data_IF_238013023527
#
_entry.id   IF_238013023527
#
_cell.length_a   1.000
_cell.length_b   1.000
_cell.length_c   1.000
_cell.angle_alpha   90.00
_cell.angle_beta   90.00
_cell.angle_gamma   90.00
#
_symmetry.space_group_name_H-M   'P 1'
#
loop_
_entity.id
_entity.type
_entity.pdbx_description
1 polymer ?
#
# COMPACT_ATOMS: atom_id res chain seq x y z
N UNK A 1 -50.61 0.12 38.43
CA UNK A 1 -49.04 -0.76 38.18
C UNK A 1 -47.91 -0.19 37.52
N UNK A 2 -47.05 0.57 38.13
CA UNK A 2 -45.69 1.26 37.44
C UNK A 2 -45.33 0.21 37.45
N UNK A 3 -44.46 -0.41 36.17
CA UNK A 3 -43.40 -1.54 35.92
C UNK A 3 -42.23 -1.15 36.39
N UNK A 4 -41.44 -1.68 36.80
CA UNK A 4 -40.09 -1.54 37.39
C UNK A 4 -39.34 -1.74 36.10
N UNK A 5 -38.60 -1.16 35.31
CA UNK A 5 -37.63 -1.32 34.60
C UNK A 5 -36.20 -1.59 35.31
N UNK A 6 -36.62 -2.99 34.63
CA UNK A 6 -35.22 -3.92 34.91
C UNK A 6 -34.31 -2.95 34.53
N UNK A 7 -33.23 -2.53 35.06
CA UNK A 7 -31.70 -1.84 34.78
C UNK A 7 -30.94 -3.07 34.42
N UNK A 8 -30.43 -3.05 33.08
CA UNK A 8 -29.22 -4.26 32.77
C UNK A 8 -28.28 -3.89 33.72
N UNK A 9 -27.39 -4.67 34.27
CA UNK A 9 -26.48 -4.59 35.17
C UNK A 9 -25.32 -4.01 33.91
N UNK A 10 -24.32 -3.48 34.53
CA UNK A 10 -23.36 -2.50 33.62
C UNK A 10 -22.09 -3.53 33.83
N UNK A 11 -22.02 -4.62 32.83
CA UNK A 11 -20.87 -5.04 32.88
C UNK A 11 -19.56 -4.17 32.85
N UNK A 12 -19.02 -5.00 33.58
CA UNK A 12 -17.61 -4.07 33.37
C UNK A 12 -16.37 -4.97 33.61
N UNK A 13 -15.22 -5.10 32.53
CA UNK A 13 -14.45 -5.96 32.22
C UNK A 13 -12.99 -5.77 32.75
N UNK A 14 -12.26 -6.48 33.44
CA UNK A 14 -10.88 -6.39 34.37
C UNK A 14 -9.98 -6.26 33.25
N UNK A 15 -8.88 -5.45 33.33
CA UNK A 15 -7.96 -4.99 32.40
C UNK A 15 -7.30 -6.58 31.64
N UNK A 16 -7.16 -7.34 32.35
CA UNK A 16 -6.11 -8.26 32.51
C UNK A 16 -7.42 -9.35 31.55
N UNK A 17 -8.26 -9.61 31.63
CA UNK A 17 -9.70 -9.93 30.94
C UNK A 17 -8.86 -9.21 29.05
N UNK A 18 -9.39 -7.87 29.53
CA UNK A 18 -9.57 -6.92 28.06
C UNK A 18 -8.15 -7.53 27.35
N UNK A 19 -6.74 -7.14 28.37
CA UNK A 19 -6.11 -7.84 27.23
C UNK A 19 -5.58 -9.52 26.86
N UNK A 20 -5.98 -10.43 27.67
CA UNK A 20 -6.36 -11.76 27.27
C UNK A 20 -7.21 -11.57 25.94
N UNK A 21 -8.26 -10.57 25.76
CA UNK A 21 -9.26 -10.84 24.28
C UNK A 21 -8.16 -10.52 22.95
N UNK A 22 -7.91 -9.28 23.22
CA UNK A 22 -6.89 -8.25 22.26
C UNK A 22 -5.62 -9.70 22.16
N UNK A 23 -5.11 -10.45 23.04
CA UNK A 23 -4.29 -11.62 22.22
C UNK A 23 -4.75 -12.33 21.52
N UNK A 24 -6.13 -12.84 21.81
CA UNK A 24 -6.59 -13.74 21.12
C UNK A 24 -6.95 -13.52 19.47
N UNK A 25 -7.23 -12.07 19.90
CA UNK A 25 -7.72 -11.09 18.47
C UNK A 25 -6.33 -11.01 18.21
N UNK A 26 -4.89 -10.82 18.06
CA UNK A 26 -4.00 -10.93 17.56
C UNK A 26 -3.77 -12.17 16.90
N UNK A 27 -3.99 -13.59 17.82
CA UNK A 27 -3.63 -14.65 17.34
C UNK A 27 -4.63 -14.85 16.24
N UNK A 28 -5.40 -14.08 15.78
CA UNK A 28 -6.15 -14.50 14.60
C UNK A 28 -7.78 -14.50 14.70
N UNK A 29 -8.27 -14.68 15.84
CA UNK A 29 -9.45 -14.75 16.56
C UNK A 29 -10.58 -13.74 15.89
N UNK A 30 -11.56 -13.68 15.12
CA UNK A 30 -12.69 -12.71 14.49
C UNK A 30 -13.30 -11.72 15.80
N UNK A 31 -13.53 -10.64 15.61
CA UNK A 31 -14.33 -9.86 16.76
C UNK A 31 -15.30 -11.05 16.72
N UNK A 32 -16.53 -11.06 16.06
CA UNK A 32 -17.74 -11.83 15.98
C UNK A 32 -17.03 -13.54 16.76
N UNK A 33 -16.15 -13.89 16.94
CA UNK A 33 -16.02 -14.89 17.53
C UNK A 33 -15.24 -14.82 18.73
N UNK A 34 -15.16 -13.68 19.12
CA UNK A 34 -14.54 -13.54 20.83
C UNK A 34 -15.80 -12.61 21.33
N UNK A 35 -16.86 -12.17 20.36
CA UNK A 35 -17.83 -11.46 21.16
C UNK A 35 -18.78 -12.58 21.70
N UNK A 36 -18.99 -13.88 20.91
CA UNK A 36 -19.83 -14.53 21.40
C UNK A 36 -19.25 -15.76 22.31
N UNK A 37 -17.74 -16.23 22.55
CA UNK A 37 -17.20 -16.92 23.23
C UNK A 37 -17.35 -16.40 24.47
N UNK A 38 -17.56 -14.71 24.62
CA UNK A 38 -17.27 -14.30 25.83
C UNK A 38 -18.32 -13.12 26.41
N UNK A 39 -19.57 -13.53 25.77
CA UNK A 39 -20.56 -13.05 25.96
C UNK A 39 -20.56 -11.18 26.14
N UNK A 40 -19.43 -10.80 25.22
CA UNK A 40 -19.57 -9.28 25.23
C UNK A 40 -20.53 -8.34 24.41
N UNK A 41 -20.87 -7.78 25.04
CA UNK A 41 -22.09 -6.86 24.58
C UNK A 41 -22.25 -6.26 23.27
N UNK A 42 -21.09 -5.85 22.77
CA UNK A 42 -20.61 -5.16 21.51
C UNK A 42 -19.39 -5.63 21.05
N UNK A 43 -19.84 -4.83 19.33
CA UNK A 43 -17.99 -5.27 18.43
C UNK A 43 -17.31 -4.38 18.84
N UNK A 44 -17.95 -2.45 19.09
CA UNK A 44 -17.63 -1.43 19.31
C UNK A 44 -16.48 -1.62 20.92
N UNK A 45 -17.01 -2.59 21.66
CA UNK A 45 -16.35 -2.58 23.07
C UNK A 45 -14.82 -3.23 22.46
N UNK A 46 -15.04 -4.36 21.89
CA UNK A 46 -13.68 -5.03 21.11
C UNK A 46 -12.86 -3.96 20.57
N UNK A 47 -13.19 -3.85 19.67
CA UNK A 47 -12.57 -2.30 18.97
C UNK A 47 -12.04 -1.41 19.89
N UNK A 48 -12.43 -1.04 21.17
CA UNK A 48 -11.79 -0.10 21.31
C UNK A 48 -10.83 -0.58 22.09
N UNK A 49 -10.53 -1.63 22.82
CA UNK A 49 -10.23 -2.48 23.59
C UNK A 49 -8.42 -3.06 22.32
N UNK A 50 -8.72 -3.27 20.78
CA UNK A 50 -7.74 -3.87 20.38
C UNK A 50 -6.96 -2.07 20.07
N UNK A 51 -7.74 -1.08 20.38
CA UNK A 51 -6.98 0.31 19.72
C UNK A 51 -6.20 0.38 21.07
N UNK A 52 -6.48 0.48 22.28
CA UNK A 52 -6.05 0.39 23.44
C UNK A 52 -4.63 -0.09 23.68
N UNK A 53 -4.88 -2.15 23.29
CA UNK A 53 -4.30 -2.33 24.24
C UNK A 53 -3.10 -3.63 22.61
N UNK A 54 -3.94 -3.06 22.00
CA UNK A 54 -3.36 -3.93 20.32
C UNK A 54 -2.11 -3.36 20.07
N UNK A 55 -1.12 -4.36 19.46
CA UNK A 55 0.23 -3.96 18.68
C UNK A 55 -0.16 -3.13 17.72
N UNK A 56 0.79 -1.94 17.00
CA UNK A 56 0.46 -1.07 16.28
C UNK A 56 0.77 -2.44 15.02
N UNK A 57 0.19 -2.89 13.89
CA UNK A 57 -0.01 -3.42 12.91
C UNK A 57 -0.09 -4.50 12.72
N UNK A 58 -0.63 -5.22 13.49
CA UNK A 58 -0.71 -7.12 13.85
C UNK A 58 -1.59 -7.38 12.74
N UNK A 59 -2.58 -6.34 12.35
CA UNK A 59 -3.60 -6.84 11.46
C UNK A 59 -3.85 -5.94 9.96
N UNK A 60 -2.81 -4.85 9.95
CA UNK A 60 -3.32 -4.44 8.47
C UNK A 60 -2.71 -5.37 7.59
N UNK A 61 -3.09 -6.30 7.38
CA UNK A 61 -3.36 -6.65 6.17
C UNK A 61 -4.29 -6.56 5.34
N UNK A 62 -3.65 -5.66 4.09
CA UNK A 62 -4.68 -4.82 3.11
C UNK A 62 -4.87 -6.31 2.05
N UNK A 63 -5.91 -7.09 2.44
CA UNK A 63 -6.70 -8.16 1.33
C UNK A 63 -7.20 -7.15 0.32
N UNK A 64 -6.62 -6.62 -0.59
CA UNK A 64 -6.73 -6.29 -2.28
C UNK A 64 -8.03 -7.32 -2.63
N UNK A 65 -8.94 -7.30 -2.88
CA UNK A 65 -10.01 -8.09 -3.65
C UNK A 65 -9.80 -7.81 -4.69
N UNK A 66 -9.03 -8.52 -5.93
CA UNK A 66 -8.38 -8.68 -7.09
C UNK A 66 -9.10 -9.77 -7.72
N UNK A 67 -10.19 -9.24 -8.83
CA UNK A 67 -11.16 -9.82 -9.92
C UNK A 67 -9.92 -9.99 -11.08
N UNK A 68 -10.16 -11.73 -11.85
CA UNK A 68 -9.34 -12.03 -12.85
C UNK A 68 -9.24 -10.61 -13.86
N UNK A 69 -9.86 -9.76 -14.38
CA UNK A 69 -9.97 -8.55 -15.28
C UNK A 69 -8.83 -7.94 -14.41
N UNK A 70 -8.91 -7.35 -12.86
CA UNK A 70 -7.88 -6.52 -12.45
C UNK A 70 -6.66 -7.42 -12.74
N UNK A 71 -6.03 -8.52 -12.79
CA UNK A 71 -5.21 -9.41 -12.89
C UNK A 71 -4.82 -9.10 -14.26
N UNK A 72 -5.18 -9.18 -15.31
CA UNK A 72 -4.76 -8.74 -16.67
C UNK A 72 -4.64 -7.83 -16.91
N UNK A 73 -5.60 -6.61 -16.59
CA UNK A 73 -4.90 -5.33 -16.74
C UNK A 73 -3.86 -5.14 -15.79
N UNK A 74 -3.31 -5.53 -14.92
CA UNK A 74 -2.30 -5.05 -13.91
C UNK A 74 -1.20 -5.76 -14.81
N UNK A 75 -1.10 -7.17 -15.50
CA UNK A 75 -0.15 -7.22 -16.32
C UNK A 75 0.77 -6.34 -17.09
N UNK A 76 -1.01 -6.68 -18.07
CA UNK A 76 -1.05 -5.64 -19.30
C UNK A 76 -0.21 -4.27 -18.67
N UNK A 77 -0.42 -3.46 -17.75
CA UNK A 77 0.38 -2.12 -17.89
C UNK A 77 1.40 -2.52 -17.21
N UNK A 78 1.82 -3.83 -16.80
CA UNK A 78 3.61 -3.80 -16.38
C UNK A 78 4.06 -4.44 -17.22
N UNK A 79 3.62 -4.74 -18.18
CA UNK A 79 4.30 -5.35 -19.89
C UNK A 79 4.34 -3.83 -20.40
N UNK A 80 3.40 -2.51 -20.65
CA UNK A 80 3.56 -1.56 -20.82
C UNK A 80 4.83 -0.63 -20.35
N UNK A 81 4.66 -1.04 -19.11
CA UNK A 81 5.91 0.00 -18.23
C UNK A 81 7.43 -0.92 -18.97
N UNK A 82 7.42 -2.00 -18.73
CA UNK A 82 8.79 -2.67 -19.44
C UNK A 82 9.21 -2.22 -20.79
N UNK A 83 8.17 -2.63 -21.83
CA UNK A 83 8.47 -1.41 -23.09
C UNK A 83 8.65 -0.33 -23.26
N UNK A 84 7.70 0.17 -22.71
CA UNK A 84 8.52 1.86 -22.14
C UNK A 84 10.10 1.95 -21.73
N UNK A 85 10.45 1.30 -21.15
CA UNK A 85 11.39 1.50 -19.88
C UNK A 85 12.57 1.02 -21.12
N UNK A 86 12.14 0.16 -21.81
CA UNK A 86 13.22 -0.73 -22.84
C UNK A 86 13.28 0.61 -24.22
N UNK A 87 12.56 1.53 -24.87
CA UNK A 87 12.26 2.35 -26.10
C UNK A 87 12.96 3.64 -24.75
N UNK A 88 12.83 3.78 -23.58
CA UNK A 88 13.37 5.59 -23.64
C UNK A 88 14.93 4.65 -23.18
N UNK A 89 15.59 3.78 -22.79
CA UNK A 89 17.24 3.16 -22.74
C UNK A 89 17.82 3.46 -24.43
N UNK A 90 16.82 2.80 -24.90
CA UNK A 90 17.17 3.16 -26.15
C UNK A 90 17.55 4.55 -26.88
N UNK A 91 16.71 5.21 -26.57
CA UNK A 91 16.45 6.40 -26.91
C UNK A 91 17.56 7.29 -26.32
N UNK A 92 17.88 7.10 -24.94
CA UNK A 92 19.15 7.81 -24.61
C UNK A 92 20.18 7.25 -24.65
N UNK A 93 20.73 6.33 -25.02
CA UNK A 93 21.75 5.69 -25.61
C UNK A 93 21.97 6.45 -27.08
N UNK A 94 21.01 6.55 -27.83
CA UNK A 94 21.22 6.87 -28.98
C UNK A 94 21.46 8.53 -29.11
N UNK A 95 21.05 9.31 -28.16
CA UNK A 95 21.02 10.27 -28.01
C UNK A 95 22.38 11.11 -27.30
N UNK A 96 23.22 9.96 -26.44
CA UNK A 96 24.40 9.76 -25.63
C UNK A 96 25.40 9.75 -26.84
N UNK A 97 25.38 8.57 -27.69
CA UNK A 97 26.06 8.04 -28.73
C UNK A 97 26.44 9.43 -29.84
N UNK A 98 24.73 10.16 -30.06
CA UNK A 98 25.29 11.40 -30.66
C UNK A 98 25.93 12.50 -30.33
N UNK A 99 25.58 13.00 -29.33
CA UNK A 99 26.26 14.20 -28.43
C UNK A 99 27.70 13.72 -28.82
N UNK A 100 28.21 12.55 -28.65
CA UNK A 100 29.55 12.27 -28.17
C UNK A 100 30.17 12.04 -29.53
N UNK A 101 30.11 11.72 -30.11
CA UNK A 101 29.83 11.95 -31.73
C UNK A 101 30.25 13.06 -32.15
N UNK A 102 29.30 14.31 -31.94
CA UNK A 102 29.30 15.65 -32.05
C UNK A 102 30.58 16.26 -31.70
N UNK A 103 31.05 15.91 -30.62
CA UNK A 103 31.82 16.42 -29.61
C UNK A 103 33.27 16.39 -30.02
N UNK A 104 33.53 14.57 -30.64
CA UNK A 104 34.86 14.15 -30.99
C UNK A 104 35.17 14.78 -32.55
N UNK A 105 33.72 15.07 -33.03
CA UNK A 105 34.19 15.88 -34.22
C UNK A 105 34.58 16.97 -34.52
N UNK A 106 33.53 17.62 -33.32
CA UNK A 106 34.18 19.06 -33.21
C UNK A 106 35.60 19.16 -33.34
N UNK A 107 36.38 18.28 -31.80
CA UNK A 107 37.21 18.21 -31.39
C UNK A 107 38.17 18.18 -32.80
N UNK A 108 38.35 16.92 -33.41
CA UNK A 108 39.04 16.68 -34.30
C UNK A 108 39.03 17.51 -35.63
N UNK A 109 37.86 18.50 -35.75
CA UNK A 109 37.86 19.61 -36.82
C UNK A 109 38.37 20.52 -37.03
N UNK A 110 38.54 20.85 -35.14
CA UNK A 110 38.90 22.23 -34.81
C UNK A 110 37.95 23.23 -34.73
N UNK A 111 36.38 22.99 -35.43
CA UNK A 111 35.66 23.82 -35.64
C UNK A 111 34.11 23.50 -34.76
N UNK A 112 33.32 24.36 -34.10
CA UNK A 112 31.82 24.10 -32.94
C UNK A 112 31.31 23.68 -34.34
N UNK A 113 30.99 21.83 -34.21
CA UNK A 113 29.76 21.70 -35.26
C UNK A 113 28.21 22.01 -34.71
N UNK A 114 28.31 21.76 -33.35
CA UNK A 114 27.01 22.28 -32.65
C UNK A 114 26.39 24.11 -33.05
N UNK A 115 27.86 24.72 -33.07
CA UNK A 115 27.13 25.90 -33.37
C UNK A 115 27.04 26.54 -35.19
N UNK A 116 28.07 26.07 -35.48
CA UNK A 116 27.88 26.26 -36.89
C UNK A 116 26.80 25.52 -38.10
N UNK A 117 26.49 24.25 -37.63
CA UNK A 117 25.26 24.01 -38.30
C UNK A 117 24.25 23.95 -37.44
N UNK A 118 23.89 24.56 -36.65
CA UNK A 118 22.54 24.33 -35.74
C UNK A 118 21.50 25.37 -36.55
N UNK A 119 20.31 24.64 -36.99
CA UNK A 119 19.50 24.78 -37.79
C UNK A 119 18.83 26.19 -38.09
N UNK A 120 18.87 26.73 -39.28
CA UNK A 120 18.52 28.57 -39.83
C UNK A 120 16.70 27.89 -40.06
N UNK A 121 16.10 28.03 -39.38
CA UNK A 121 14.65 27.52 -39.20
C UNK A 121 13.98 26.48 -38.65
#
# INVERSE_FOLDING_TARGET
MIQELEKEPIKRYSQAFKQMVVREYEAGASVYALLQKYGIGGHKTVKSWIKQYGRSGFRTEIVVIQTAEDQLEFQAMKQRIADLESALAQSVLENRMLSTTIEVASQALEMDIKKNFGKKS
#
